data_IF_693248676558
#
_entry.id   IF_693248676558
#
_cell.length_a   1.000
_cell.length_b   1.000
_cell.length_c   1.000
_cell.angle_alpha   90.00
_cell.angle_beta   90.00
_cell.angle_gamma   90.00
#
_symmetry.space_group_name_H-M   'P 1'
#
loop_
_entity.id
_entity.type
_entity.pdbx_description
1 polymer ?
#
# COMPACT_ATOMS: atom_id res chain seq x y z
N UNK A 1 15.60 -21.82 -4.48
CA UNK A 1 13.89 -21.80 -4.47
C UNK A 1 13.27 -20.83 -3.74
N UNK A 2 13.40 -19.93 -3.50
CA UNK A 2 13.01 -18.96 -2.44
C UNK A 2 11.42 -18.92 -2.45
N UNK A 3 10.99 -19.43 -1.68
CA UNK A 3 9.79 -18.99 -1.71
C UNK A 3 9.28 -17.94 -0.89
N UNK A 4 9.30 -16.62 -1.79
CA UNK A 4 8.32 -15.58 -1.02
C UNK A 4 6.93 -16.01 -0.56
N UNK A 5 7.59 -15.96 0.44
CA UNK A 5 6.36 -15.92 1.41
C UNK A 5 5.29 -14.60 1.36
N UNK A 6 4.56 -14.06 -0.29
CA UNK A 6 4.23 -13.16 -0.23
C UNK A 6 2.56 -13.17 0.80
N UNK A 7 2.85 -12.32 2.01
CA UNK A 7 1.69 -11.73 2.80
C UNK A 7 0.86 -11.19 1.74
N UNK A 8 -0.23 -11.80 1.95
CA UNK A 8 -1.52 -10.99 0.99
C UNK A 8 -1.52 -9.71 1.38
N UNK A 9 -0.96 -8.74 0.82
CA UNK A 9 -1.26 -7.13 0.59
C UNK A 9 -2.16 -7.08 0.08
N UNK A 10 -3.17 -8.36 -0.71
CA UNK A 10 -4.69 -8.16 -1.32
C UNK A 10 -5.66 -8.13 0.10
N UNK A 11 -5.38 -8.92 1.13
CA UNK A 11 -6.15 -8.58 2.32
C UNK A 11 -5.59 -6.91 2.59
N UNK A 12 -4.73 -6.36 2.65
CA UNK A 12 -4.97 -4.80 3.22
C UNK A 12 -5.55 -3.73 2.49
N UNK A 13 -5.90 -4.20 1.12
CA UNK A 13 -6.02 -3.19 -0.09
C UNK A 13 -7.71 -3.07 0.02
N UNK A 14 -7.97 -4.40 0.34
CA UNK A 14 -9.37 -4.61 0.31
C UNK A 14 -10.06 -4.40 1.78
N UNK A 15 -9.87 -3.60 2.68
CA UNK A 15 -10.34 -3.33 3.64
C UNK A 15 -10.31 -1.77 4.12
N UNK A 16 -9.17 -1.06 3.12
CA UNK A 16 -9.35 0.43 3.12
C UNK A 16 -10.51 0.79 2.43
N UNK A 17 -11.30 2.12 3.46
CA UNK A 17 -12.03 2.97 3.14
C UNK A 17 -11.25 4.33 2.32
N UNK A 18 -11.84 5.02 1.34
CA UNK A 18 -11.73 6.16 1.02
C UNK A 18 -10.86 7.48 1.80
N UNK A 19 -11.83 7.05 3.35
CA UNK A 19 -11.58 8.40 4.11
C UNK A 19 -9.85 7.83 4.52
N UNK A 20 -8.96 6.58 4.15
CA UNK A 20 -8.00 6.62 5.30
C UNK A 20 -7.04 6.95 3.71
N UNK A 21 -7.40 7.07 2.66
CA UNK A 21 -6.68 7.92 1.88
C UNK A 21 -6.93 9.55 1.90
N UNK A 22 -7.43 10.15 3.01
CA UNK A 22 -6.83 11.78 3.35
C UNK A 22 -5.68 11.78 3.77
N UNK A 23 -5.52 12.98 2.63
CA UNK A 23 -4.04 13.68 3.27
C UNK A 23 -2.70 12.98 2.37
N UNK A 24 -3.07 11.68 1.87
CA UNK A 24 -2.19 10.72 1.70
C UNK A 24 -1.71 11.03 0.47
N UNK A 25 -2.79 11.24 -0.54
CA UNK A 25 -2.82 11.91 -1.97
C UNK A 25 -1.62 12.93 -2.40
N UNK A 26 -1.20 14.07 -1.71
CA UNK A 26 -0.37 14.31 -1.81
C UNK A 26 1.03 14.30 -1.63
N UNK A 27 1.23 13.19 -0.82
CA UNK A 27 2.47 12.45 -0.92
C UNK A 27 2.71 11.66 -1.90
N UNK A 28 1.97 11.49 -3.34
CA UNK A 28 2.38 10.61 -4.28
C UNK A 28 3.06 11.50 -5.15
N UNK A 29 4.13 10.43 -6.29
CA UNK A 29 4.79 11.53 -7.01
C UNK A 29 3.99 12.06 -7.85
N UNK A 30 4.01 13.56 -8.55
CA UNK A 30 3.19 14.09 -9.81
C UNK A 30 2.92 13.19 -11.00
N UNK A 31 3.39 12.10 -11.39
CA UNK A 31 3.19 11.46 -13.02
C UNK A 31 2.64 10.45 -12.32
N UNK A 32 1.94 10.36 -10.99
CA UNK A 32 1.22 9.06 -10.31
C UNK A 32 -0.29 9.70 -10.02
N UNK A 33 -0.31 10.94 -9.54
CA UNK A 33 -1.51 11.65 -9.62
C UNK A 33 -2.51 11.44 -10.93
N UNK A 34 -2.08 11.51 -11.88
CA UNK A 34 -3.00 10.97 -13.14
C UNK A 34 -3.53 10.29 -13.13
N UNK A 35 -2.58 9.36 -13.29
CA UNK A 35 -3.40 7.77 -12.61
C UNK A 35 -4.49 7.67 -11.42
N UNK A 36 -3.92 8.15 -10.23
CA UNK A 36 -5.44 7.82 -9.08
C UNK A 36 -6.54 9.40 -9.73
N UNK A 37 -6.28 10.48 -10.64
CA UNK A 37 -7.30 11.17 -11.02
C UNK A 37 -8.15 10.13 -11.73
N UNK A 38 -7.43 9.53 -13.41
CA UNK A 38 -8.25 8.29 -13.90
C UNK A 38 -9.42 6.75 -13.36
N UNK A 39 -8.71 6.72 -12.61
CA UNK A 39 -8.89 5.17 -11.88
C UNK A 39 -9.32 5.56 -10.28
N UNK A 40 -8.94 6.41 -9.54
CA UNK A 40 -9.95 6.85 -8.38
C UNK A 40 -8.64 6.25 -7.54
N UNK A 41 -8.34 6.20 -6.22
CA UNK A 41 -7.71 6.56 -4.95
C UNK A 41 -7.21 5.44 -4.78
N UNK A 42 -8.85 4.12 -4.52
CA UNK A 42 -8.25 2.57 -4.38
C UNK A 42 -8.08 1.87 -5.47
N UNK A 43 -8.44 1.82 -6.69
CA UNK A 43 -7.82 1.09 -7.72
C UNK A 43 -6.30 1.61 -8.04
N UNK A 44 -6.04 2.88 -7.62
CA UNK A 44 -4.64 3.47 -7.90
C UNK A 44 -3.71 2.71 -6.42
N UNK A 45 -4.27 2.40 -5.58
CA UNK A 45 -3.65 1.64 -4.87
C UNK A 45 -2.89 0.48 -4.71
N UNK A 46 -4.40 -0.17 -5.24
CA UNK A 46 -4.16 -1.41 -5.61
C UNK A 46 -3.23 -1.80 -7.00
N UNK A 47 -3.14 -0.70 -7.82
CA UNK A 47 -2.05 -0.64 -8.95
C UNK A 47 -0.54 -0.74 -8.11
N UNK A 48 -0.64 0.11 -7.41
CA UNK A 48 0.62 0.24 -6.77
C UNK A 48 0.95 -1.20 -5.88
N UNK A 49 0.10 -1.43 -4.84
CA UNK A 49 0.35 -2.67 -4.35
C UNK A 49 0.83 -4.01 -5.25
N UNK A 50 0.58 -4.08 -5.94
CA UNK A 50 0.73 -5.00 -6.94
C UNK A 50 1.62 -5.52 -8.03
N UNK A 51 1.86 -3.97 -8.78
CA UNK A 51 3.02 -3.54 -9.59
C UNK A 51 4.12 -2.51 -9.35
N UNK A 52 4.13 -2.03 -7.59
CA UNK A 52 4.74 -0.58 -7.35
C UNK A 52 6.15 -1.39 -7.70
N UNK A 53 6.80 0.34 -7.94
CA UNK A 53 8.53 -0.01 -8.56
C UNK A 53 9.11 -0.66 -10.20
N UNK A 54 7.68 -1.17 -10.74
CA UNK A 54 7.69 -1.27 -12.21
C UNK A 54 7.24 -0.42 -12.63
N UNK A 55 7.30 -0.88 -14.59
CA UNK A 55 7.27 -0.53 -15.70
C UNK A 55 5.82 -1.37 -16.07
N UNK A 56 4.53 -1.24 -16.51
CA UNK A 56 3.74 -1.81 -16.89
C UNK A 56 3.87 -1.86 -18.52
N UNK A 57 3.88 -2.68 -19.58
CA UNK A 57 3.30 -2.48 -21.15
C UNK A 57 1.93 -1.91 -21.38
N UNK A 58 1.78 -0.67 -21.76
CA UNK A 58 0.43 -0.15 -22.31
C UNK A 58 0.20 -0.69 -23.60
N UNK A 59 -0.71 -1.98 -23.59
CA UNK A 59 -1.28 -2.61 -24.83
C UNK A 59 -2.70 -1.44 -25.82
N UNK A 60 -3.05 -1.53 -26.45
CA UNK A 60 -4.34 -0.95 -27.19
C UNK A 60 -5.17 -2.42 -27.21
N UNK A 61 -5.55 -3.24 -26.44
CA UNK A 61 -6.69 -4.19 -26.75
C UNK A 61 -7.29 -4.91 -27.89
N UNK A 62 -6.31 -4.80 -28.73
CA UNK A 62 -6.44 -5.13 -30.20
C UNK A 62 -5.57 -6.03 -30.53
N UNK A 63 -4.45 -6.74 -30.34
CA UNK A 63 -4.02 -7.95 -30.69
C UNK A 63 -3.64 -8.56 -29.14
N UNK A 64 -3.80 -9.92 -29.45
CA UNK A 64 -3.72 -11.40 -28.77
C UNK A 64 -2.51 -10.60 -27.31
N UNK A 65 -1.42 -9.93 -27.93
CA UNK A 65 -0.55 -9.29 -27.01
C UNK A 65 -1.69 -8.68 -26.09
N UNK A 66 -1.97 -7.51 -26.51
CA UNK A 66 -2.97 -6.08 -26.00
C UNK A 66 -4.13 -6.73 -25.10
N UNK A 67 -4.76 -7.85 -25.62
CA UNK A 67 -5.41 -8.43 -25.02
C UNK A 67 -5.12 -9.00 -23.32
N UNK A 68 -4.04 -9.62 -23.74
CA UNK A 68 -3.54 -10.48 -22.31
C UNK A 68 -2.73 -9.19 -21.43
N UNK A 69 -2.28 -8.15 -21.89
CA UNK A 69 -1.89 -6.84 -21.22
C UNK A 69 -2.83 -6.44 -20.19
N UNK A 70 -4.30 -6.06 -21.09
CA UNK A 70 -5.93 -5.27 -20.64
C UNK A 70 -6.49 -6.85 -19.47
N UNK A 71 -6.40 -8.06 -19.76
CA UNK A 71 -6.94 -8.66 -18.83
C UNK A 71 -5.68 -8.97 -17.24
N UNK A 72 -4.41 -8.41 -17.71
CA UNK A 72 -3.69 -8.70 -16.26
C UNK A 72 -3.63 -7.01 -15.91
N UNK A 73 -3.92 -5.66 -16.14
CA UNK A 73 -4.49 -5.03 -15.97
C UNK A 73 -5.94 -5.05 -14.93
N UNK A 74 -6.76 -5.37 -15.85
CA UNK A 74 -8.09 -5.60 -15.16
C UNK A 74 -8.21 -6.49 -14.13
N UNK A 75 -7.98 -7.42 -14.25
CA UNK A 75 -7.73 -8.13 -12.80
C UNK A 75 -7.24 -7.53 -11.59
N UNK A 76 -6.65 -6.49 -12.14
CA UNK A 76 -6.03 -5.37 -10.32
C UNK A 76 -7.06 -4.57 -10.62
N UNK A 77 -7.62 -3.67 -11.27
CA UNK A 77 -8.00 -2.37 -11.11
C UNK A 77 -9.58 -2.22 -11.52
N UNK A 78 -10.41 -3.16 -12.15
CA UNK A 78 -11.16 -3.82 -12.96
C UNK A 78 -11.37 -3.43 -14.66
N UNK A 79 -12.18 -3.85 -15.10
CA UNK A 79 -12.20 -3.59 -16.58
C UNK A 79 -12.12 -2.21 -16.89
N UNK A 80 -13.00 -1.29 -16.56
CA UNK A 80 -13.33 0.26 -16.74
C UNK A 80 -12.30 0.76 -16.25
N UNK A 81 -11.12 0.64 -15.40
CA UNK A 81 -10.37 1.06 -15.34
C UNK A 81 -8.92 0.84 -15.99
N UNK A 82 -8.63 -0.45 -16.08
CA UNK A 82 -7.69 -0.81 -17.30
C UNK A 82 -7.78 -0.16 -18.49
N UNK A 83 -9.35 0.14 -19.20
CA UNK A 83 -9.72 0.69 -20.10
C UNK A 83 -9.55 1.69 -20.25
N UNK A 84 -9.51 2.82 -19.23
CA UNK A 84 -9.54 4.53 -18.88
C UNK A 84 -7.92 4.43 -18.88
N UNK A 85 -7.34 3.94 -18.43
CA UNK A 85 -5.44 3.69 -18.66
C UNK A 85 -5.22 3.54 -19.66
N UNK A 86 -5.67 2.63 -20.34
CA UNK A 86 -5.18 2.24 -22.08
C UNK A 86 -5.05 2.99 -22.93
N UNK A 87 -6.33 4.16 -22.86
CA UNK A 87 -6.99 4.85 -23.12
C UNK A 87 -6.33 6.50 -23.21
N UNK A 88 -6.02 6.78 -21.80
CA UNK A 88 -5.45 7.93 -21.28
C UNK A 88 -3.70 7.90 -21.93
N UNK A 89 -3.29 6.63 -21.64
CA UNK A 89 -1.77 6.26 -21.96
C UNK A 89 -1.65 5.93 -23.41
N UNK A 90 -2.79 5.99 -24.19
CA UNK A 90 -2.68 5.49 -25.88
C UNK A 90 -1.32 6.13 -26.54
N UNK A 91 -0.20 5.22 -26.61
CA UNK A 91 0.76 5.98 -27.15
C UNK A 91 1.90 6.02 -26.86
N UNK A 92 1.96 5.84 -25.37
CA UNK A 92 3.10 5.62 -24.28
C UNK A 92 2.94 4.09 -24.16
N UNK A 93 4.30 3.55 -24.46
CA UNK A 93 4.88 2.20 -24.49
C UNK A 93 4.39 1.50 -23.37
N UNK A 94 4.68 2.02 -22.17
CA UNK A 94 4.84 1.57 -21.19
C UNK A 94 4.28 3.03 -19.93
N UNK A 95 3.21 2.59 -18.94
CA UNK A 95 3.56 3.39 -17.50
C UNK A 95 4.40 2.89 -16.27
N UNK A 96 5.33 3.63 -15.90
CA UNK A 96 5.70 3.57 -14.53
C UNK A 96 4.62 3.86 -13.58
N UNK A 97 5.28 2.54 -12.41
CA UNK A 97 4.22 2.68 -11.38
C UNK A 97 5.22 2.77 -10.10
N UNK A 98 5.38 3.76 -9.50
CA UNK A 98 5.83 4.38 -9.00
C UNK A 98 5.45 3.00 -7.02
N UNK A 99 6.66 2.71 -6.35
CA UNK A 99 6.73 2.00 -4.95
C UNK A 99 5.75 2.75 -4.07
N UNK A 100 5.40 4.29 -4.09
CA UNK A 100 5.01 4.69 -3.13
C UNK A 100 5.03 4.23 -1.18
N UNK A 101 6.01 3.43 -0.85
CA UNK A 101 6.12 2.87 0.33
C UNK A 101 6.07 3.89 1.51
N UNK A 102 6.08 5.09 1.54
CA UNK A 102 5.67 6.18 2.32
C UNK A 102 4.28 5.92 2.74
N UNK A 103 3.66 6.09 1.76
CA UNK A 103 2.05 6.01 1.59
C UNK A 103 1.38 5.03 2.20
N UNK A 104 2.32 3.75 1.50
CA UNK A 104 1.76 2.20 2.07
C UNK A 104 1.80 2.49 3.57
N UNK A 105 2.77 2.69 3.89
CA UNK A 105 3.45 2.58 5.43
C UNK A 105 2.52 3.31 6.01
N UNK A 106 2.27 4.63 5.41
CA UNK A 106 1.31 5.43 6.46
C UNK A 106 -0.53 4.75 6.33
N UNK A 107 -0.98 4.10 5.27
CA UNK A 107 -2.03 3.09 5.28
C UNK A 107 -1.90 2.21 6.14
N UNK A 108 -1.25 1.38 6.52
CA UNK A 108 -0.51 0.06 7.20
C UNK A 108 -0.77 0.06 8.51
N UNK A 109 -0.33 1.53 8.98
CA UNK A 109 -0.32 2.08 10.40
C UNK A 109 -1.20 2.43 10.44
N UNK A 110 -2.00 3.11 9.95
CA UNK A 110 -3.46 3.22 10.52
C UNK A 110 -4.13 2.75 10.71
N UNK A 111 -4.37 1.31 10.04
CA UNK A 111 -5.14 0.24 9.66
C UNK A 111 -4.45 -0.61 11.09
N UNK A 112 -3.28 -0.68 11.51
CA UNK A 112 -2.59 -1.65 12.37
C UNK A 112 -3.77 -0.87 13.79
N UNK A 113 -3.68 0.45 13.60
CA UNK A 113 -3.77 1.13 15.11
C UNK A 113 -5.85 0.99 15.14
N UNK A 114 -6.39 0.77 14.01
CA UNK A 114 -7.56 0.27 14.26
C UNK A 114 -7.91 -0.71 14.72
N UNK A 115 -7.55 -1.61 13.63
CA UNK A 115 -7.59 -3.14 14.43
C UNK A 115 -7.67 -3.29 15.98
N UNK A 116 -6.41 -2.01 16.32
CA UNK A 116 -5.82 -2.39 17.85
C UNK A 116 -7.03 -1.85 18.73
N UNK A 117 -7.67 -0.77 18.10
CA UNK A 117 -8.87 0.50 19.07
C UNK A 117 -9.97 -0.96 18.84
N UNK A 118 -10.02 -1.64 17.71
CA UNK A 118 -11.47 -2.63 17.22
C UNK A 118 -11.39 -3.67 18.60
N UNK A 119 -9.66 -4.33 18.67
CA UNK A 119 -10.38 -5.32 19.35
C UNK A 119 -9.65 -5.22 20.77
N UNK A 120 -9.31 -4.22 21.06
CA UNK A 120 -9.05 -3.82 22.41
C UNK A 120 -10.78 -2.90 23.01
N UNK A 121 -11.48 -2.43 22.57
CA UNK A 121 -12.75 -1.82 22.68
C UNK A 121 -14.11 -2.43 22.63
N UNK A 122 -14.05 -4.18 21.85
CA UNK A 122 -15.02 -4.63 22.05
C UNK A 122 -15.97 -4.65 22.88
N UNK A 123 -17.29 -4.62 22.96
CA UNK A 123 -18.09 -5.00 24.05
C UNK A 123 -17.80 -6.24 24.65
N UNK A 124 -18.27 -7.25 23.80
CA UNK A 124 -18.71 -8.39 24.32
C UNK A 124 -17.40 -9.46 24.47
N UNK A 125 -16.05 -9.05 24.86
CA UNK A 125 -14.91 -9.68 24.89
C UNK A 125 -13.62 -8.99 24.29
N UNK A 126 -13.49 -7.56 25.37
CA UNK A 126 -11.92 -7.35 24.89
C UNK A 126 -11.17 -8.08 24.50
N UNK A 127 -9.93 -8.06 24.06
CA UNK A 127 -8.90 -8.70 24.14
C UNK A 127 -7.58 -7.71 24.68
N UNK A 128 -6.99 -7.79 26.10
CA UNK A 128 -6.07 -7.81 26.53
C UNK A 128 -4.95 -6.90 25.55
N UNK A 129 -4.70 -5.24 25.51
CA UNK A 129 -3.62 -5.17 25.08
C UNK A 129 -2.28 -6.14 24.02
N UNK A 130 -1.93 -6.35 25.22
CA UNK A 130 -1.16 -7.23 24.95
C UNK A 130 -0.92 -8.62 24.07
N UNK A 131 -1.82 -8.72 23.96
CA UNK A 131 -2.74 -10.30 23.57
C UNK A 131 -3.15 -9.53 21.84
N UNK A 132 -3.80 -8.00 21.99
CA UNK A 132 -3.84 -7.85 20.59
C UNK A 132 -2.89 -7.22 19.65
N UNK A 133 -1.62 -6.60 20.49
CA UNK A 133 -0.40 -6.48 20.32
C UNK A 133 0.06 -7.48 19.41
N UNK A 134 0.32 -8.31 20.08
CA UNK A 134 0.65 -9.88 19.71
C UNK A 134 0.49 -10.46 18.55
N UNK A 135 -1.24 -10.56 18.62
CA UNK A 135 -1.97 -10.91 17.39
C UNK A 135 -1.66 -10.15 16.11
N UNK A 136 -1.41 -8.87 16.19
CA UNK A 136 -1.29 -7.93 15.22
C UNK A 136 0.40 -7.82 14.67
N UNK A 137 1.21 -8.41 15.22
CA UNK A 137 2.78 -8.25 15.56
C UNK A 137 2.36 -9.94 14.15
N UNK A 138 1.96 -10.69 14.54
CA UNK A 138 1.71 -12.08 13.96
C UNK A 138 1.19 -11.73 12.79
N UNK A 139 0.29 -11.07 12.11
CA UNK A 139 -0.98 -10.99 10.77
C UNK A 139 -0.52 -10.14 10.20
N UNK A 140 -0.09 -8.87 10.63
CA UNK A 140 1.14 -7.99 9.50
C UNK A 140 3.00 -8.40 9.52
N UNK A 141 3.05 -9.49 10.17
CA UNK A 141 4.54 -10.03 10.06
C UNK A 141 5.70 -8.61 10.47
N UNK A 142 5.34 -8.17 11.44
CA UNK A 142 6.04 -7.49 12.17
C UNK A 142 6.49 -7.48 13.60
N UNK A 143 7.17 -6.72 13.96
CA UNK A 143 7.66 -7.14 15.35
C UNK A 143 6.79 -6.31 16.16
N UNK A 144 6.46 -7.24 17.66
CA UNK A 144 5.27 -6.54 18.81
C UNK A 144 6.18 -4.61 18.88
N UNK A 145 7.13 -5.09 19.34
CA UNK A 145 8.09 -3.47 19.45
C UNK A 145 7.80 -2.66 18.09
N UNK A 146 7.34 -3.32 16.99
CA UNK A 146 7.34 -2.33 15.55
C UNK A 146 5.33 -2.02 15.78
N UNK A 147 4.89 -2.80 16.32
CA UNK A 147 3.27 -2.48 16.51
C UNK A 147 2.94 -1.52 17.58
N UNK A 148 3.92 -1.65 19.01
CA UNK A 148 4.00 -0.22 20.11
C UNK A 148 4.32 0.80 19.60
N UNK A 149 5.66 0.92 18.89
CA UNK A 149 6.08 2.80 18.14
C UNK A 149 5.10 2.88 17.45
N UNK A 150 4.18 2.00 16.36
CA UNK A 150 2.84 2.27 15.69
C UNK A 150 2.04 2.59 16.52
N UNK A 151 1.48 2.75 17.62
CA UNK A 151 0.57 2.86 18.51
C UNK A 151 1.18 3.92 19.57
N UNK A 152 2.28 4.02 19.93
CA UNK A 152 2.50 5.43 20.44
C UNK A 152 3.14 6.40 19.65
N UNK A 153 2.96 6.25 17.88
CA UNK A 153 3.43 7.62 17.49
C UNK A 153 2.15 8.45 17.05
N UNK A 154 2.11 9.38 16.54
CA UNK A 154 1.17 10.28 15.79
C UNK A 154 0.67 9.91 15.12
N UNK A 155 -0.86 10.04 14.57
CA UNK A 155 -1.43 9.60 13.16
C UNK A 155 -0.73 9.47 11.54
N UNK A 156 -0.07 10.34 11.23
CA UNK A 156 1.18 10.45 10.37
C UNK A 156 2.12 10.31 10.45
N UNK A 157 3.27 10.32 12.04
CA UNK A 157 3.89 9.92 11.76
C UNK A 157 4.72 8.71 11.45
N UNK A 158 5.46 8.51 10.69
CA UNK A 158 6.31 7.83 10.23
C UNK A 158 7.07 6.87 11.47
N UNK A 159 6.85 5.75 11.89
CA UNK A 159 7.93 5.58 12.83
C UNK A 159 9.24 5.74 12.35
N UNK A 160 10.36 6.43 13.36
CA UNK A 160 11.64 7.07 13.19
C UNK A 160 12.60 5.78 12.16
N UNK A 161 12.43 6.00 11.26
CA UNK A 161 14.12 5.25 10.52
C UNK A 161 14.95 5.36 11.76
N UNK A 162 15.29 4.00 12.49
CA UNK A 162 16.31 4.00 13.88
C UNK A 162 17.42 5.36 13.91
N UNK A 163 16.99 6.01 14.71
CA UNK A 163 17.91 7.65 14.73
C UNK A 163 19.07 6.81 14.52
N UNK A 164 19.85 7.38 13.84
CA UNK A 164 20.95 7.14 13.04
C UNK A 164 22.32 7.19 14.17
N UNK A 165 22.44 5.80 14.61
CA UNK A 165 23.56 5.24 15.64
C UNK A 165 24.11 6.64 15.09
N UNK A 166 25.26 7.63 16.31
CA UNK A 166 25.73 8.57 16.04
C UNK A 166 26.95 8.10 15.55
N UNK A 167 27.72 8.39 14.60
CA UNK A 167 28.94 7.86 13.92
C UNK A 167 30.02 7.65 15.02
N UNK A 168 29.83 6.75 15.95
CA UNK A 168 31.49 6.50 16.65
C UNK A 168 32.45 6.57 16.09
N UNK A 169 32.47 7.00 14.53
CA UNK A 169 34.29 7.37 14.19
C UNK A 169 34.39 8.66 13.69
N UNK A 170 33.53 9.73 14.12
CA UNK A 170 33.74 11.27 14.05
C UNK A 170 33.94 11.87 15.02
N UNK A 171 35.21 11.76 16.01
CA UNK A 171 35.48 11.63 16.85
C UNK A 171 37.23 11.30 16.52
N UNK A 172 37.99 12.05 15.95
CA UNK A 172 39.08 12.20 15.84
C UNK A 172 39.72 13.77 14.89
#
# INVERSE_FOLDING_TARGET
MYILVFIPFERFVVKLREADFKGLVDLLPPAFAEVVYLIGTHAAFELVSYYGGTTFPIGQNKRRAGKLLHFALAEVVGEQNASRIETAFCGKRELYIPKCDNVLRRLRNREIRREFDELTTRKKYPIKPMLAAKNLAREWNISERWVWEILNSGEDALPSERAKTPDLFQAA
#
